data_IF_853730258699
#
_entry.id   IF_853730258699
#
_cell.length_a   1.000
_cell.length_b   1.000
_cell.length_c   1.000
_cell.angle_alpha   90.00
_cell.angle_beta   90.00
_cell.angle_gamma   90.00
#
_symmetry.space_group_name_H-M   'P 1'
#
loop_
_entity.id
_entity.type
_entity.pdbx_description
1 polymer ?
#
# COMPACT_ATOMS: atom_id res chain seq x y z
N UNK A 1 15.51 -26.20 -34.52
CA UNK A 1 15.54 -25.84 -33.23
C UNK A 1 14.97 -24.28 -32.94
N UNK A 2 13.93 -24.16 -32.08
CA UNK A 2 12.88 -23.04 -31.87
C UNK A 2 13.56 -21.96 -30.94
N UNK A 3 13.68 -20.90 -31.24
CA UNK A 3 14.40 -19.99 -30.51
C UNK A 3 13.41 -18.83 -29.62
N UNK A 4 12.52 -19.60 -29.69
CA UNK A 4 10.79 -18.82 -28.80
C UNK A 4 10.45 -19.23 -27.05
N UNK A 5 11.89 -19.75 -26.57
CA UNK A 5 11.82 -19.64 -24.63
C UNK A 5 12.99 -18.54 -24.18
N UNK A 6 12.95 -17.62 -25.01
CA UNK A 6 12.71 -16.01 -24.35
C UNK A 6 12.31 -15.37 -22.73
N UNK A 7 12.21 -15.48 -21.89
CA UNK A 7 11.69 -14.53 -20.49
C UNK A 7 10.01 -14.25 -20.84
N UNK A 8 9.10 -15.14 -19.77
CA UNK A 8 8.02 -15.43 -19.45
C UNK A 8 8.58 -14.55 -18.18
N UNK A 9 8.12 -13.76 -17.43
CA UNK A 9 7.99 -13.54 -16.07
C UNK A 9 7.20 -14.46 -15.13
N UNK A 10 8.01 -14.58 -13.88
CA UNK A 10 6.96 -15.71 -13.48
C UNK A 10 6.01 -14.92 -12.47
N UNK A 11 6.32 -13.70 -12.54
CA UNK A 11 5.66 -12.72 -12.18
C UNK A 11 3.98 -12.49 -12.69
N UNK A 12 2.93 -12.44 -12.43
CA UNK A 12 1.90 -11.98 -12.90
C UNK A 12 1.01 -10.90 -12.63
N UNK A 13 0.75 -10.21 -13.29
CA UNK A 13 -0.24 -8.98 -12.54
C UNK A 13 -1.55 -9.36 -11.93
N UNK A 14 -1.73 -9.07 -10.61
CA UNK A 14 -3.01 -9.64 -9.97
C UNK A 14 -3.18 -11.20 -9.19
N UNK A 15 -2.05 -11.83 -9.35
CA UNK A 15 -2.13 -13.17 -8.59
C UNK A 15 -0.70 -12.96 -7.44
N UNK A 16 -1.12 -13.44 -6.60
CA UNK A 16 -0.22 -13.82 -5.52
C UNK A 16 0.82 -14.48 -6.33
N UNK A 17 1.97 -13.99 -6.16
CA UNK A 17 3.18 -14.62 -6.39
C UNK A 17 3.56 -16.29 -5.21
N UNK A 18 3.39 -17.52 -6.04
CA UNK A 18 3.98 -18.20 -4.98
C UNK A 18 5.41 -18.24 -4.41
N UNK A 19 5.10 -18.72 -2.96
CA UNK A 19 6.44 -18.87 -1.89
C UNK A 19 7.67 -19.48 -2.69
N UNK A 20 7.20 -20.70 -3.28
CA UNK A 20 8.22 -21.20 -3.81
C UNK A 20 9.46 -20.12 -4.71
N UNK A 21 8.87 -19.16 -5.26
CA UNK A 21 9.72 -17.94 -6.18
C UNK A 21 9.96 -17.14 -5.43
N UNK A 22 10.25 -16.95 -3.97
CA UNK A 22 10.87 -16.21 -3.26
C UNK A 22 12.19 -17.05 -2.69
N UNK A 23 12.96 -18.01 -3.69
CA UNK A 23 14.02 -18.34 -2.82
C UNK A 23 15.01 -17.49 -2.80
N UNK A 24 15.56 -17.81 -1.76
CA UNK A 24 16.65 -16.82 -0.97
C UNK A 24 16.08 -15.35 -0.43
N UNK A 25 14.80 -14.92 -0.58
CA UNK A 25 14.11 -14.35 0.42
C UNK A 25 13.63 -14.56 1.54
N UNK A 26 13.67 -15.66 2.36
CA UNK A 26 13.16 -16.05 3.73
C UNK A 26 13.54 -15.29 4.70
N UNK A 27 14.40 -14.98 4.55
CA UNK A 27 15.42 -14.22 5.59
C UNK A 27 14.82 -12.73 5.80
N UNK A 28 14.57 -12.56 4.65
CA UNK A 28 14.25 -10.93 4.16
C UNK A 28 12.68 -10.67 5.10
N UNK A 29 11.99 -11.26 4.52
CA UNK A 29 10.36 -11.76 4.41
C UNK A 29 9.88 -12.32 6.22
N UNK A 30 11.06 -13.35 6.79
CA UNK A 30 10.68 -13.12 8.20
C UNK A 30 11.15 -11.85 8.93
N UNK A 31 12.32 -11.28 8.76
CA UNK A 31 12.33 -9.83 9.13
C UNK A 31 11.57 -9.12 9.32
N UNK A 32 10.75 -8.86 8.06
CA UNK A 32 9.59 -7.84 7.93
C UNK A 32 8.30 -8.52 8.82
N UNK A 33 8.15 -9.30 9.08
CA UNK A 33 6.87 -10.17 9.74
C UNK A 33 7.17 -9.96 11.05
N UNK A 34 8.12 -10.44 11.20
CA UNK A 34 8.54 -10.39 13.01
C UNK A 34 8.49 -9.17 13.31
N UNK A 35 9.65 -8.67 13.01
CA UNK A 35 10.46 -7.15 13.74
C UNK A 35 9.73 -6.25 12.82
N UNK A 36 8.58 -6.38 12.22
CA UNK A 36 8.18 -5.12 11.47
C UNK A 36 6.92 -5.16 11.96
N UNK A 37 5.83 -6.46 10.91
CA UNK A 37 4.23 -6.52 11.31
C UNK A 37 4.19 -7.00 13.16
N UNK A 38 4.76 -7.54 13.58
CA UNK A 38 4.61 -8.23 14.74
C UNK A 38 5.05 -6.50 16.10
N UNK A 39 5.82 -5.93 15.44
CA UNK A 39 6.09 -5.20 16.24
C UNK A 39 4.86 -3.92 16.11
N UNK A 40 4.28 -3.54 14.73
CA UNK A 40 3.04 -2.89 15.05
C UNK A 40 1.99 -3.32 15.61
N UNK A 41 1.89 -4.55 15.18
CA UNK A 41 0.66 -5.53 16.33
C UNK A 41 0.71 -4.62 17.50
N UNK A 42 2.11 -4.49 18.28
CA UNK A 42 2.21 -4.33 19.81
C UNK A 42 2.38 -2.93 19.97
N UNK A 43 1.64 -2.21 19.05
CA UNK A 43 1.47 -0.53 18.95
C UNK A 43 3.25 0.18 18.91
N UNK A 44 4.37 -0.20 18.10
CA UNK A 44 4.97 0.02 17.86
C UNK A 44 5.71 0.08 16.35
N UNK A 45 5.94 1.56 16.24
CA UNK A 45 5.81 1.77 14.53
C UNK A 45 7.18 1.51 13.91
N UNK A 46 7.12 0.60 12.58
CA UNK A 46 8.64 0.53 12.24
C UNK A 46 8.77 0.36 10.70
N UNK A 47 9.58 0.94 9.78
CA UNK A 47 10.30 1.12 8.94
C UNK A 47 11.19 0.29 8.33
N UNK A 48 11.11 -0.18 7.13
CA UNK A 48 11.88 -1.04 5.94
C UNK A 48 12.24 -0.41 5.08
N UNK A 49 14.09 -0.20 4.76
CA UNK A 49 14.06 0.32 2.98
C UNK A 49 14.55 -0.61 2.63
N UNK A 50 13.64 -1.36 1.21
CA UNK A 50 14.67 -2.37 1.10
C UNK A 50 14.80 -1.80 -0.41
N UNK A 51 15.96 -2.40 -0.99
CA UNK A 51 16.77 -1.83 -1.99
C UNK A 51 17.35 -2.59 -3.00
N UNK A 52 17.62 -2.72 -4.54
CA UNK A 52 17.58 -3.88 -5.09
C UNK A 52 17.84 -3.53 -6.53
N UNK A 53 18.25 -3.92 -7.69
CA UNK A 53 18.12 -3.51 -9.03
C UNK A 53 16.43 -3.59 -9.45
N UNK A 54 16.23 -2.61 -10.44
CA UNK A 54 14.98 -3.09 -11.52
C UNK A 54 14.93 -4.58 -11.80
N UNK A 55 13.56 -4.75 -11.53
CA UNK A 55 13.09 -5.97 -11.80
C UNK A 55 13.72 -7.49 -10.54
N UNK A 56 14.11 -7.33 -9.77
CA UNK A 56 14.37 -8.15 -8.96
C UNK A 56 13.33 -8.84 -7.95
N UNK A 57 12.38 -8.14 -8.53
CA UNK A 57 10.78 -8.42 -7.84
C UNK A 57 10.65 -7.90 -6.28
N UNK A 58 11.04 -6.77 -6.08
CA UNK A 58 11.06 -5.68 -4.91
C UNK A 58 9.13 -5.46 -4.83
N UNK A 59 8.61 -5.22 -5.98
CA UNK A 59 7.05 -5.25 -6.22
C UNK A 59 6.43 -6.00 -5.47
N UNK A 60 6.98 -7.40 -6.14
CA UNK A 60 6.47 -9.01 -5.66
C UNK A 60 6.47 -9.35 -4.63
N UNK A 61 7.92 -9.29 -4.27
CA UNK A 61 7.73 -8.92 -2.02
C UNK A 61 6.84 -8.41 -1.48
N UNK A 62 6.64 -6.95 -1.99
CA UNK A 62 5.78 -5.94 -1.60
C UNK A 62 4.35 -6.66 -1.20
N UNK A 63 3.93 -7.00 -2.55
CA UNK A 63 2.45 -7.60 -2.62
C UNK A 63 2.21 -8.71 -2.07
N UNK A 64 3.38 -10.05 -2.13
CA UNK A 64 3.43 -11.23 -1.14
C UNK A 64 3.01 -10.73 0.40
N UNK A 65 3.52 -9.94 1.00
CA UNK A 65 3.86 -9.34 2.36
C UNK A 65 2.35 -9.01 3.00
N UNK A 66 1.55 -8.12 1.70
CA UNK A 66 0.60 -7.45 2.16
C UNK A 66 0.03 -8.60 2.09
N UNK A 67 -0.50 -9.44 1.37
CA UNK A 67 -1.29 -10.59 1.58
C UNK A 67 -1.32 -11.40 2.91
N UNK A 68 0.08 -11.40 3.91
CA UNK A 68 0.57 -12.26 4.80
C UNK A 68 0.47 -10.84 6.38
N UNK A 69 0.53 -10.10 5.89
CA UNK A 69 0.15 -9.37 7.13
C UNK A 69 -1.18 -8.79 7.26
N UNK A 70 -2.06 -8.85 6.49
CA UNK A 70 -3.60 -8.70 6.53
C UNK A 70 -3.96 -9.94 7.20
N UNK A 71 -3.81 -11.53 6.97
CA UNK A 71 -3.97 -12.51 6.93
C UNK A 71 -4.09 -13.22 8.15
N UNK A 72 -2.46 -12.95 8.50
CA UNK A 72 -1.86 -13.46 9.82
C UNK A 72 -1.54 -12.43 10.77
N UNK A 73 -1.53 -11.10 10.75
CA UNK A 73 -1.06 -10.12 11.89
C UNK A 73 -2.53 -8.66 11.87
N UNK A 74 -3.30 -8.91 10.88
CA UNK A 74 -4.76 -8.24 10.88
C UNK A 74 -4.16 -6.54 11.15
N UNK A 75 -3.25 -6.69 9.99
CA UNK A 75 -2.88 -5.15 9.80
C UNK A 75 -3.62 -5.03 8.26
N UNK A 76 -4.26 -3.42 8.20
CA UNK A 76 -4.52 -3.07 6.64
C UNK A 76 -3.39 -2.46 6.04
N UNK A 77 -3.66 -3.27 5.03
CA UNK A 77 -1.82 -2.97 4.13
C UNK A 77 -2.39 -1.90 2.78
N UNK A 78 -2.09 -0.62 3.13
CA UNK A 78 -2.21 0.14 1.87
C UNK A 78 -0.63 0.37 0.94
N UNK A 79 -0.92 0.03 -0.61
CA UNK A 79 -0.13 0.06 -1.09
C UNK A 79 -0.06 1.49 -2.27
N UNK A 80 1.37 2.18 -1.97
CA UNK A 80 1.07 3.31 -2.79
C UNK A 80 2.31 3.34 -3.97
N UNK A 81 1.75 3.51 -4.84
CA UNK A 81 2.71 3.71 -6.02
C UNK A 81 3.56 5.33 -5.84
N UNK A 82 4.41 5.54 -6.15
CA UNK A 82 4.94 7.05 -5.80
C UNK A 82 5.20 7.20 -7.29
N UNK A 83 4.72 6.51 -8.72
CA UNK A 83 5.23 6.90 -9.94
C UNK A 83 4.68 7.96 -10.23
N UNK A 84 5.26 8.71 -11.25
CA UNK A 84 4.99 10.35 -11.13
C UNK A 84 4.61 11.27 -10.12
N UNK A 85 5.00 10.75 -8.66
CA UNK A 85 5.47 11.57 -7.80
C UNK A 85 6.70 12.12 -7.70
N UNK A 86 6.61 13.61 -7.00
CA UNK A 86 7.83 14.62 -7.54
C UNK A 86 8.00 15.40 -6.18
N UNK A 87 7.07 15.26 -5.02
CA UNK A 87 7.03 16.15 -3.79
C UNK A 87 5.71 15.50 -2.91
N UNK A 88 6.18 15.91 -1.49
CA UNK A 88 5.55 15.98 -0.21
C UNK A 88 3.61 15.54 -0.38
N UNK A 89 3.30 16.86 -1.62
CA UNK A 89 2.07 17.29 -1.67
C UNK A 89 1.76 15.81 -2.28
N UNK A 90 2.31 15.66 -3.66
CA UNK A 90 2.15 14.45 -4.64
C UNK A 90 2.14 13.30 -3.49
N UNK A 91 3.02 12.61 -2.41
CA UNK A 91 2.91 11.77 -1.52
C UNK A 91 1.82 11.48 -1.02
N UNK A 92 1.16 12.83 -0.27
CA UNK A 92 0.14 12.91 0.49
C UNK A 92 -1.51 12.41 -0.47
N UNK A 93 -1.20 12.80 -1.86
CA UNK A 93 -2.30 12.68 -2.28
C UNK A 93 -2.19 10.97 -3.19
N UNK A 94 -1.29 10.57 -3.50
CA UNK A 94 -0.83 9.39 -3.32
C UNK A 94 -1.40 8.53 -2.32
N UNK A 95 -1.30 8.80 -1.40
CA UNK A 95 -1.43 8.06 0.05
C UNK A 95 -3.17 7.87 0.22
N UNK A 96 -3.78 8.80 -0.11
CA UNK A 96 -5.81 8.82 0.09
C UNK A 96 -5.94 8.38 -1.35
N UNK A 97 -5.36 8.26 -2.60
CA UNK A 97 -5.97 7.91 -3.70
C UNK A 97 -5.53 5.80 -3.01
N UNK A 98 -4.55 5.95 -2.71
CA UNK A 98 -3.88 4.14 -2.35
C UNK A 98 -5.14 3.73 -0.98
N UNK A 99 -5.64 4.78 -0.33
CA UNK A 99 -6.28 4.20 1.07
C UNK A 99 -7.27 3.67 0.20
N UNK A 100 -8.13 4.54 -0.64
CA UNK A 100 -9.55 4.74 -1.39
C UNK A 100 -9.70 2.75 -1.96
N UNK A 101 -8.68 2.59 -2.85
CA UNK A 101 -8.20 1.31 -3.78
C UNK A 101 -8.08 -0.11 -3.02
N UNK A 102 -8.15 0.64 -1.43
CA UNK A 102 -7.10 -0.63 -0.34
C UNK A 102 -8.60 -1.66 -0.10
N UNK A 103 -7.97 -2.65 1.27
CA UNK A 103 -9.02 -3.64 1.43
C UNK A 103 -9.97 -4.48 0.38
N UNK A 104 -9.24 -4.73 -0.54
CA UNK A 104 -9.39 -5.66 -1.79
C UNK A 104 -9.14 -7.23 -0.84
N UNK A 105 -8.70 -7.03 0.35
CA UNK A 105 -8.55 -8.82 0.74
C UNK A 105 -9.53 -8.60 1.33
N UNK A 106 -10.49 -7.87 2.22
CA UNK A 106 -11.35 -7.78 3.21
C UNK A 106 -12.37 -6.69 2.54
N UNK A 107 -13.70 -7.18 1.75
CA UNK A 107 -14.83 -6.43 1.71
C UNK A 107 -15.34 -5.28 2.53
N UNK A 108 -15.08 -5.86 3.90
CA UNK A 108 -15.99 -4.80 5.05
C UNK A 108 -15.32 -3.57 5.08
N UNK A 109 -13.60 -3.99 5.28
CA UNK A 109 -12.83 -2.64 5.32
C UNK A 109 -12.79 -1.95 4.13
N UNK A 110 -13.32 -2.16 2.71
CA UNK A 110 -13.47 -1.44 1.69
C UNK A 110 -14.54 -0.99 1.65
N UNK A 111 -15.62 -1.66 2.06
CA UNK A 111 -16.91 -1.27 2.26
C UNK A 111 -16.86 0.21 3.28
N UNK A 112 -16.23 -0.18 4.37
CA UNK A 112 -15.93 1.02 5.16
C UNK A 112 -15.52 1.98 5.02
N UNK A 113 -14.43 2.22 4.29
CA UNK A 113 -13.57 3.18 3.58
C UNK A 113 -14.45 4.11 2.25
N UNK A 114 -15.34 3.42 1.93
CA UNK A 114 -16.10 4.01 0.74
C UNK A 114 -17.59 4.08 1.24
N UNK A 115 -17.77 4.08 2.31
CA UNK A 115 -18.94 4.76 2.81
C UNK A 115 -18.52 6.26 3.13
N UNK A 116 -17.28 5.96 4.42
CA UNK A 116 -16.63 7.22 4.87
C UNK A 116 -15.70 8.51 3.75
N UNK A 117 -15.72 7.74 2.73
CA UNK A 117 -15.23 8.38 1.43
C UNK A 117 -16.26 9.03 0.22
N UNK A 118 -17.69 8.52 0.44
CA UNK A 118 -18.49 8.21 -0.30
C UNK A 118 -18.86 9.68 -1.16
N UNK A 119 -18.68 10.74 -0.27
CA UNK A 119 -19.09 12.25 -0.81
C UNK A 119 -17.82 12.82 -1.98
N UNK A 120 -16.19 12.36 -1.90
CA UNK A 120 -15.06 12.16 -2.42
C UNK A 120 -14.86 11.57 -3.71
N UNK A 121 -15.40 9.73 -3.23
CA UNK A 121 -15.34 9.12 -5.04
C UNK A 121 -15.68 9.69 -5.69
N UNK A 122 -14.92 9.90 -7.11
CA UNK A 122 -15.63 10.68 -7.95
C UNK A 122 -16.72 9.15 -9.28
N UNK A 123 -17.28 9.25 -9.21
CA UNK A 123 -18.00 8.33 -10.31
C UNK A 123 -17.16 7.85 -12.08
N UNK A 124 -16.74 7.04 -12.03
CA UNK A 124 -15.66 6.49 -13.54
C UNK A 124 -15.65 5.22 -13.26
N UNK A 125 -16.30 4.73 -14.45
CA UNK A 125 -16.95 3.68 -14.99
C UNK A 125 -16.18 2.79 -15.51
N UNK A 126 -14.76 2.94 -15.61
CA UNK A 126 -13.30 2.52 -16.45
C UNK A 126 -12.26 1.81 -15.72
N UNK A 127 -11.58 2.43 -14.58
CA UNK A 127 -10.08 2.25 -13.88
C UNK A 127 -10.56 2.24 -12.36
N UNK A 128 -11.79 1.88 -11.78
CA UNK A 128 -11.81 1.62 -10.23
C UNK A 128 -11.68 2.97 -9.75
N UNK A 129 -12.05 2.92 -8.43
CA UNK A 129 -12.37 4.44 -7.57
C UNK A 129 -10.80 5.25 -7.58
N UNK A 130 -11.72 6.77 -7.91
CA UNK A 130 -10.89 7.56 -7.87
C UNK A 130 -11.75 8.66 -7.17
N UNK A 131 -10.31 9.25 -6.27
CA UNK A 131 -11.15 10.24 -5.31
C UNK A 131 -10.92 11.60 -5.99
N UNK A 132 -11.71 12.61 -5.46
CA UNK A 132 -11.90 13.81 -6.22
C UNK A 132 -11.28 14.91 -4.92
N UNK A 133 -10.38 14.75 -4.80
CA UNK A 133 -8.55 15.50 -4.45
C UNK A 133 -9.36 17.31 -4.22
N UNK A 134 -9.86 18.07 -5.20
CA UNK A 134 -10.15 19.26 -4.76
C UNK A 134 -11.33 19.46 -4.50
N UNK A 135 -12.34 18.22 -4.13
CA UNK A 135 -13.68 18.41 -3.29
C UNK A 135 -13.13 18.12 -2.20
N UNK A 136 -12.46 17.08 -1.74
CA UNK A 136 -11.86 16.50 -0.78
C UNK A 136 -11.04 17.89 0.14
N UNK A 137 -9.91 18.35 -0.54
CA UNK A 137 -9.12 20.11 0.06
C UNK A 137 -10.53 21.05 -0.01
N UNK A 138 -11.25 21.39 -0.41
CA UNK A 138 -12.50 21.89 -0.42
C UNK A 138 -12.81 22.27 1.12
N UNK A 139 -13.23 20.67 1.39
CA UNK A 139 -13.82 20.25 2.80
C UNK A 139 -13.28 20.28 3.63
N UNK A 140 -11.53 19.29 3.59
CA UNK A 140 -10.70 19.43 4.26
C UNK A 140 -9.63 19.67 4.25
N UNK A 141 -8.91 21.17 3.90
CA UNK A 141 -7.95 21.53 3.89
C UNK A 141 -6.72 20.65 4.19
N UNK A 142 -6.82 20.72 5.44
CA UNK A 142 -5.57 19.92 6.26
C UNK A 142 -5.38 18.34 5.91
N UNK A 143 -6.29 17.51 5.66
CA UNK A 143 -6.40 16.12 5.43
C UNK A 143 -5.06 15.49 4.21
N UNK A 144 -5.28 16.95 3.08
CA UNK A 144 -4.85 17.08 2.17
C UNK A 144 -3.60 17.56 1.99
N UNK A 145 -2.92 17.89 2.99
CA UNK A 145 -1.68 18.78 3.37
C UNK A 145 -0.87 17.94 3.84
N UNK A 146 0.63 17.54 3.47
CA UNK A 146 1.44 16.61 3.78
C UNK A 146 1.47 16.79 5.71
N UNK A 147 0.76 17.57 6.58
CA UNK A 147 0.76 17.83 7.36
C UNK A 147 0.12 16.86 8.29
N UNK A 148 -1.41 16.70 7.49
CA UNK A 148 -3.02 16.09 7.85
C UNK A 148 -2.91 14.89 7.71
N UNK A 149 -1.81 14.77 6.52
CA UNK A 149 -1.70 12.99 6.28
C UNK A 149 -1.57 11.98 7.03
N UNK A 150 -0.92 12.06 8.21
CA UNK A 150 -0.95 11.28 10.06
C UNK A 150 -1.58 11.28 10.40
N UNK A 151 -2.79 12.52 10.31
CA UNK A 151 -4.18 12.60 10.78
C UNK A 151 -4.76 11.49 9.98
N UNK A 152 -4.99 11.71 8.92
CA UNK A 152 -5.51 11.03 8.07
C UNK A 152 -5.59 9.41 7.85
N UNK A 153 -4.19 9.07 7.81
CA UNK A 153 -3.87 7.80 8.44
C UNK A 153 -4.00 7.03 9.78
N UNK A 154 -4.06 8.27 10.88
CA UNK A 154 -4.46 7.43 12.43
C UNK A 154 -6.47 7.99 12.05
N UNK A 155 -6.90 8.19 11.50
CA UNK A 155 -8.33 8.35 11.86
C UNK A 155 -8.25 6.86 10.79
N UNK A 156 -8.11 6.85 9.54
CA UNK A 156 -8.66 5.28 8.81
C UNK A 156 -7.70 4.11 9.33
N UNK A 157 -6.91 4.39 10.28
CA UNK A 157 -6.63 3.21 11.40
C UNK A 157 -7.73 3.05 12.48
N UNK A 158 -8.26 4.13 13.30
CA UNK A 158 -9.92 4.27 13.92
C UNK A 158 -10.50 3.94 13.29
N UNK A 159 -11.09 3.84 12.21
CA UNK A 159 -12.37 3.15 11.94
C UNK A 159 -12.00 2.23 11.65
N UNK A 160 -11.25 1.75 11.24
CA UNK A 160 -11.08 -0.35 11.34
C UNK A 160 -11.22 -0.78 12.74
N UNK A 161 -10.55 -0.05 13.67
CA UNK A 161 -10.40 -0.78 15.00
C UNK A 161 -11.50 -1.86 15.00
N UNK A 162 -12.43 -1.54 15.23
CA UNK A 162 -13.84 -2.32 15.09
C UNK A 162 -13.65 -3.40 14.21
N UNK A 163 -13.33 -3.81 12.90
CA UNK A 163 -13.06 -4.77 12.15
C UNK A 163 -12.22 -5.97 12.48
N UNK A 164 -11.51 -5.33 13.80
CA UNK A 164 -10.01 -6.06 14.30
C UNK A 164 -8.93 -5.75 13.77
N UNK A 165 -8.92 -4.69 12.79
CA UNK A 165 -7.52 -3.58 12.52
C UNK A 165 -6.37 -3.39 13.68
N UNK A 166 -5.35 -4.08 13.83
CA UNK A 166 -4.34 -3.80 14.62
C UNK A 166 -3.28 -2.36 14.26
N UNK A 167 -3.57 -2.29 13.10
CA UNK A 167 -2.27 -0.99 12.42
C UNK A 167 -2.20 -0.91 11.14
N UNK A 168 -1.79 -0.30 10.58
CA UNK A 168 -1.32 -0.66 9.40
C UNK A 168 0.02 -0.80 8.76
N UNK A 169 -0.20 -1.46 7.24
CA UNK A 169 0.70 -1.49 6.82
C UNK A 169 1.16 -0.73 5.48
N UNK A 170 1.98 0.46 5.15
CA UNK A 170 2.00 0.60 4.40
C UNK A 170 3.10 0.22 3.22
N UNK A 171 3.45 0.46 2.12
CA UNK A 171 4.35 0.15 0.90
C UNK A 171 4.11 1.30 -0.02
N UNK A 172 5.45 1.98 0.18
CA UNK A 172 5.93 3.00 -0.63
C UNK A 172 6.74 2.61 -1.89
N UNK A 173 6.30 2.37 -3.04
CA UNK A 173 6.66 2.11 -3.81
C UNK A 173 7.26 3.08 -4.65
N UNK A 174 8.59 3.08 -4.28
CA UNK A 174 9.53 4.42 -5.17
C UNK A 174 10.12 4.22 -6.16
N UNK A 175 10.23 4.60 -7.64
CA UNK A 175 10.55 4.07 -8.71
C UNK A 175 11.14 5.63 -9.37
N UNK A 176 10.74 6.55 -8.81
CA UNK A 176 11.34 8.02 -9.20
C UNK A 176 12.01 8.86 -8.59
N UNK A 177 12.98 8.65 -7.25
CA UNK A 177 13.75 8.94 -6.81
C UNK A 177 13.48 10.20 -5.87
N UNK A 178 11.92 10.13 -5.31
CA UNK A 178 11.85 11.51 -4.67
C UNK A 178 12.79 11.25 -3.06
N UNK A 179 13.05 9.89 -2.71
CA UNK A 179 14.20 9.79 -1.77
C UNK A 179 15.72 10.35 -2.21
N UNK A 180 15.87 11.04 -3.49
CA UNK A 180 16.99 11.33 -4.06
C UNK A 180 17.04 12.96 -3.62
N UNK A 181 15.93 13.80 -3.38
CA UNK A 181 15.59 14.76 -3.13
C UNK A 181 15.05 14.63 -1.61
N UNK A 182 15.90 14.85 -0.65
CA UNK A 182 15.67 15.15 0.73
C UNK A 182 15.38 16.95 1.20
#
# INVERSE_FOLDING_TARGET
MDESSKNKSPFYPGQPVPAELFTGRQEVIERILTRGAGQVVQGKPMSFFIQGEYGIGKSSLASYLQNIVEKEYSLHSIYVSLSGVHDLQGVSEAILQATVRSGALDPRISEKINSWLSKYIGKQQLFGLTLNLEALKKDNPSVTSYLGILDFLRETLSKMRDLGTKGLFLVFDEINGIASQP
#
